data_IF_822396146445
#
_entry.id   IF_822396146445
#
_cell.length_a   1.000
_cell.length_b   1.000
_cell.length_c   1.000
_cell.angle_alpha   90.00
_cell.angle_beta   90.00
_cell.angle_gamma   90.00
#
_symmetry.space_group_name_H-M   'P 1'
#
loop_
_entity.id
_entity.type
_entity.pdbx_description
1 polymer ?
#
# COMPACT_ATOMS: atom_id res chain seq x y z
N UNK A 1 32.12 -8.24 8.04
CA UNK A 1 30.85 -8.15 8.23
C UNK A 1 30.38 -8.12 8.45
N UNK A 2 30.63 -7.73 8.46
CA UNK A 2 29.86 -7.04 8.30
C UNK A 2 29.49 -6.94 8.62
N UNK A 3 29.51 -6.74 8.33
CA UNK A 3 28.14 -6.78 8.49
C UNK A 3 28.20 -6.28 8.43
N UNK A 4 28.24 -6.25 7.88
CA UNK A 4 27.36 -5.97 8.17
C UNK A 4 26.69 -5.98 8.59
N UNK A 5 26.57 -5.88 8.23
CA UNK A 5 25.53 -5.71 8.30
C UNK A 5 25.16 -5.00 8.28
N UNK A 6 25.16 -5.47 8.11
CA UNK A 6 24.18 -5.16 8.49
C UNK A 6 23.44 -4.77 8.59
N UNK A 7 23.82 -4.84 8.36
CA UNK A 7 22.03 -4.48 8.53
C UNK A 7 22.32 -4.15 8.65
N UNK A 8 21.94 -4.19 8.28
CA UNK A 8 20.93 -3.70 8.19
C UNK A 8 20.38 -3.64 8.28
N UNK A 9 20.18 -3.94 8.16
CA UNK A 9 19.49 -3.32 8.56
C UNK A 9 18.26 -3.31 8.37
N UNK A 10 18.07 -3.76 9.08
CA UNK A 10 17.54 -3.45 8.92
C UNK A 10 16.47 -2.91 8.55
N UNK A 11 15.53 -3.00 9.01
CA UNK A 11 13.87 -2.00 8.86
C UNK A 11 14.46 -1.28 6.98
N UNK A 12 15.30 -1.22 6.60
CA UNK A 12 15.56 -1.05 5.73
C UNK A 12 14.35 -2.10 4.73
N UNK A 13 14.22 -3.04 4.76
CA UNK A 13 13.33 -3.53 4.07
C UNK A 13 12.08 -2.75 3.54
N UNK A 14 11.83 -1.94 4.39
CA UNK A 14 10.55 -0.91 4.03
C UNK A 14 10.66 0.17 2.54
N UNK A 15 11.73 0.28 2.74
CA UNK A 15 12.39 1.24 1.71
C UNK A 15 12.76 0.72 0.54
N UNK A 16 12.65 -1.15 0.26
CA UNK A 16 13.25 -1.79 -0.99
C UNK A 16 11.76 -1.70 -2.01
N UNK A 17 10.70 -1.08 -1.38
CA UNK A 17 9.40 -1.18 -2.43
C UNK A 17 9.78 0.00 -3.66
N UNK A 18 9.25 -0.48 -5.01
CA UNK A 18 9.35 0.51 -5.75
C UNK A 18 7.72 1.96 -5.55
N UNK A 19 7.80 3.24 -5.81
CA UNK A 19 6.65 3.62 -6.00
C UNK A 19 5.41 2.90 -6.38
N UNK A 20 5.53 2.15 -7.89
CA UNK A 20 5.21 1.37 -8.69
C UNK A 20 4.43 0.46 -7.39
N UNK A 21 4.91 -0.29 -6.93
CA UNK A 21 5.00 -1.43 -6.10
C UNK A 21 3.74 -1.11 -4.61
N UNK A 22 4.23 0.47 -4.38
CA UNK A 22 3.07 0.67 -2.93
C UNK A 22 2.45 1.22 -3.22
N UNK A 23 1.58 1.64 -4.53
CA UNK A 23 1.08 1.86 -5.17
C UNK A 23 -0.25 0.86 -5.20
N UNK A 24 0.37 -0.79 -5.59
CA UNK A 24 -0.33 -1.70 -5.99
C UNK A 24 -0.65 -2.36 -4.90
N UNK A 25 0.06 -2.35 -3.42
CA UNK A 25 -0.04 -2.83 -2.12
C UNK A 25 -0.57 -1.66 -1.66
N UNK A 26 -1.10 -0.31 -2.00
CA UNK A 26 -2.19 0.27 -0.93
C UNK A 26 -3.61 -0.10 -2.11
N UNK A 27 -3.73 -0.06 -2.98
CA UNK A 27 -4.61 -0.53 -3.97
C UNK A 27 -5.26 -1.79 -3.28
N UNK A 28 -4.26 -2.93 -3.66
CA UNK A 28 -4.96 -3.63 -3.00
C UNK A 28 -5.60 -4.10 -1.64
N UNK A 29 -4.59 -3.19 -0.79
CA UNK A 29 -5.41 -2.94 0.66
C UNK A 29 -6.63 -2.14 0.91
N UNK A 30 -7.06 -1.52 0.16
CA UNK A 30 -8.32 -1.16 0.15
C UNK A 30 -8.94 -1.99 -0.68
N UNK A 31 -8.83 -3.12 -1.15
CA UNK A 31 -10.27 -3.56 -2.02
C UNK A 31 -10.23 -4.21 -0.63
N UNK A 32 -9.31 -4.60 0.18
CA UNK A 32 -9.68 -6.08 0.72
C UNK A 32 -10.19 -5.29 2.40
N UNK A 33 -10.35 -4.00 2.77
CA UNK A 33 -10.34 -3.37 3.66
C UNK A 33 -11.51 -2.21 3.44
N UNK A 34 -11.33 -1.13 2.76
CA UNK A 34 -12.07 0.01 2.71
C UNK A 34 -12.17 1.00 3.63
N UNK A 35 -12.11 0.80 4.72
CA UNK A 35 -11.73 1.60 5.94
C UNK A 35 -10.83 2.01 5.74
N UNK A 36 -10.38 3.39 5.82
CA UNK A 36 -9.00 4.13 5.53
C UNK A 36 -8.02 4.11 7.27
N UNK A 37 -8.45 4.12 7.85
CA UNK A 37 -8.35 3.56 9.70
C UNK A 37 -7.66 2.50 9.78
N UNK A 38 -8.18 1.30 9.24
CA UNK A 38 -7.90 -0.05 9.37
C UNK A 38 -6.80 -0.60 8.56
N UNK A 39 -7.15 0.17 7.07
CA UNK A 39 -5.82 -0.66 6.11
C UNK A 39 -4.83 0.66 6.72
N UNK A 40 -4.84 1.71 7.10
CA UNK A 40 -3.47 2.34 7.50
C UNK A 40 -3.11 1.24 8.42
N UNK A 41 -3.49 1.02 9.61
CA UNK A 41 -3.00 0.29 10.60
C UNK A 41 -2.40 -1.26 10.60
N UNK A 42 -3.13 -1.75 9.28
CA UNK A 42 -2.48 -3.03 8.75
C UNK A 42 -1.26 -2.48 7.71
N UNK A 43 -1.46 -1.66 6.73
CA UNK A 43 -0.32 -1.50 5.84
C UNK A 43 0.96 -0.62 6.84
N UNK A 44 0.84 -0.32 7.67
CA UNK A 44 2.30 -0.09 8.60
C UNK A 44 3.13 -1.38 8.95
N UNK A 45 2.63 -2.11 8.63
CA UNK A 45 3.60 -3.34 9.06
C UNK A 45 4.65 -3.23 7.60
N UNK A 46 4.34 -2.74 6.72
CA UNK A 46 5.18 -2.64 5.22
C UNK A 46 5.70 -1.61 4.99
N UNK A 47 4.95 -0.20 5.42
CA UNK A 47 4.72 0.65 4.73
C UNK A 47 4.11 2.15 5.89
N UNK A 48 5.60 3.16 5.47
CA UNK A 48 5.21 3.88 6.32
C UNK A 48 4.17 4.55 6.24
N UNK A 49 3.69 4.97 7.10
CA UNK A 49 1.88 6.27 7.46
C UNK A 49 2.19 7.07 6.39
N UNK A 50 3.56 7.93 6.41
CA UNK A 50 3.71 9.01 5.03
C UNK A 50 3.75 8.36 3.95
N UNK A 51 4.13 7.23 3.47
CA UNK A 51 3.96 6.64 2.33
C UNK A 51 2.46 6.25 1.55
N UNK A 52 1.95 5.41 2.75
CA UNK A 52 0.57 5.39 2.68
C UNK A 52 -0.26 6.47 2.56
N UNK A 53 -0.16 7.85 3.28
CA UNK A 53 -0.97 8.64 3.17
C UNK A 53 -0.64 9.15 1.77
N UNK A 54 1.01 9.31 1.09
CA UNK A 54 0.92 9.64 -0.11
C UNK A 54 0.19 9.20 -1.28
N UNK A 55 0.15 7.91 -0.94
CA UNK A 55 -0.26 7.03 -2.28
C UNK A 55 -1.91 7.24 -2.38
N UNK A 56 -2.57 7.34 -1.08
CA UNK A 56 -3.73 7.48 -1.10
C UNK A 56 -4.29 8.66 -1.71
N UNK A 57 -3.33 9.90 -1.64
CA UNK A 57 -3.67 11.02 -2.21
C UNK A 57 -3.63 11.09 -3.26
N UNK A 58 -2.22 9.97 -4.05
CA UNK A 58 -2.05 9.84 -5.39
C UNK A 58 -3.16 9.77 -6.12
N UNK A 59 -3.50 8.36 -5.66
CA UNK A 59 -4.58 7.52 -6.22
C UNK A 59 -6.39 8.27 -5.84
N UNK A 60 -6.37 8.97 -5.35
CA UNK A 60 -7.85 9.76 -5.36
C UNK A 60 -7.50 11.48 -6.47
N UNK A 61 -6.48 11.85 -6.45
CA UNK A 61 -5.95 12.75 -7.25
C UNK A 61 -5.91 12.49 -8.85
N UNK A 62 -5.77 10.98 -9.41
CA UNK A 62 -5.78 10.06 -10.01
C UNK A 62 -7.12 9.50 -10.66
N UNK A 63 -7.82 9.92 -9.79
CA UNK A 63 -9.11 8.83 -9.67
C UNK A 63 -9.16 7.58 -10.02
N UNK A 64 -7.91 6.77 -9.29
CA UNK A 64 -8.20 5.31 -9.46
C UNK A 64 -9.01 5.21 -8.00
N UNK A 65 -9.35 5.90 -6.96
CA UNK A 65 -9.66 5.41 -5.73
C UNK A 65 -10.48 6.67 -5.51
N UNK A 66 -11.67 6.29 -4.71
CA UNK A 66 -12.48 7.53 -4.71
C UNK A 66 -12.57 7.55 -2.95
N UNK A 67 -13.12 8.72 -2.46
CA UNK A 67 -13.72 8.28 -1.27
C UNK A 67 -15.06 8.73 -1.23
N UNK A 68 -15.55 7.49 -0.65
CA UNK A 68 -17.30 7.52 -0.67
C UNK A 68 -17.83 7.79 0.79
N UNK A 69 -16.97 7.99 1.67
CA UNK A 69 -17.23 8.50 3.18
C UNK A 69 -16.32 8.61 4.32
N UNK A 70 -16.22 9.25 4.88
CA UNK A 70 -15.42 10.37 5.80
C UNK A 70 -14.22 9.08 6.33
N UNK A 71 -14.33 7.72 6.51
CA UNK A 71 -12.92 7.11 6.73
C UNK A 71 -13.12 5.80 5.51
N UNK A 72 -13.80 5.81 4.34
CA UNK A 72 -14.25 4.94 3.56
C UNK A 72 -13.65 4.87 1.82
N UNK A 73 -12.59 4.34 1.34
CA UNK A 73 -12.23 4.32 0.49
C UNK A 73 -12.67 3.20 -0.51
N UNK A 74 -12.94 3.24 -1.90
CA UNK A 74 -13.30 2.49 -2.71
C UNK A 74 -12.71 2.81 -3.54
N UNK A 75 -11.51 1.83 -4.85
CA UNK A 75 -11.11 1.17 -5.80
C UNK A 75 -12.70 1.77 -6.89
N UNK A 76 -11.85 2.72 -7.67
CA UNK A 76 -12.66 2.95 -8.85
C UNK A 76 -12.74 2.23 -10.02
N UNK A 77 -13.14 1.00 -10.31
CA UNK A 77 -12.70 0.30 -11.18
C UNK A 77 -13.88 0.46 -12.15
N UNK A 78 -14.31 0.87 -12.09
CA UNK A 78 -15.40 1.59 -13.39
C UNK A 78 -14.57 2.72 -14.27
N UNK A 79 -13.28 3.00 -13.78
CA UNK A 79 -12.81 4.04 -14.33
C UNK A 79 -11.72 3.86 -14.95
N UNK A 80 -10.53 2.83 -13.95
CA UNK A 80 -9.22 2.34 -14.26
C UNK A 80 -9.24 0.45 -13.51
N UNK A 81 -8.74 -0.19 -14.28
CA UNK A 81 -8.62 -1.62 -14.09
C UNK A 81 -7.54 -1.46 -12.99
N UNK A 82 -8.30 -2.29 -11.81
CA UNK A 82 -7.10 -2.87 -10.42
C UNK A 82 -5.78 -3.43 -11.39
N UNK A 83 -4.45 -3.09 -11.06
CA UNK A 83 -2.99 -3.46 -11.30
C UNK A 83 -3.27 -4.81 -10.65
N UNK A 84 -2.61 -5.39 -11.31
CA UNK A 84 -2.32 -7.23 -10.94
C UNK A 84 -1.20 -6.87 -10.18
N UNK A 85 -1.40 -7.89 -9.31
CA UNK A 85 -1.09 -8.15 -8.06
C UNK A 85 0.34 -9.20 -7.88
N UNK A 86 1.41 -8.98 -8.08
CA UNK A 86 2.58 -9.94 -8.66
C UNK A 86 2.69 -10.55 -7.28
N UNK A 87 3.54 -11.47 -7.55
CA UNK A 87 3.41 -12.84 -6.61
C UNK A 87 4.00 -12.32 -5.22
N UNK A 88 5.07 -11.75 -5.51
CA UNK A 88 5.84 -11.22 -4.29
C UNK A 88 5.63 -9.96 -3.33
N UNK A 89 4.20 -9.43 -3.83
CA UNK A 89 3.05 -8.63 -2.94
C UNK A 89 1.67 -9.47 -2.70
N UNK A 90 1.69 -10.31 -3.01
CA UNK A 90 0.42 -11.08 -2.83
C UNK A 90 0.44 -11.82 -1.65
N UNK A 91 1.52 -12.21 -1.36
CA UNK A 91 1.73 -12.89 0.46
C UNK A 91 1.80 -11.82 0.95
N UNK A 92 2.07 -10.55 1.15
CA UNK A 92 1.80 -9.05 1.62
C UNK A 92 -0.01 -9.16 1.94
N UNK A 93 -0.36 -9.08 0.72
CA UNK A 93 -1.85 -8.61 1.10
C UNK A 93 -2.21 -9.92 2.03
N UNK A 94 -2.23 -10.82 1.29
CA UNK A 94 -2.66 -11.75 1.97
C UNK A 94 -2.30 -11.88 3.61
N UNK A 95 -1.25 -11.38 4.40
CA UNK A 95 -1.03 -11.21 5.44
C UNK A 95 -1.53 -10.62 6.04
N UNK A 96 -2.28 -9.39 5.73
CA UNK A 96 -2.81 -8.19 6.32
C UNK A 96 -3.56 -7.95 7.02
#
# INVERSE_FOLDING_TARGET
MHNLQMSFTNGNTMSEFSMEEKMILVQHAIKKYENEEKLIEKLTSVLSEKDIQRNIDTLIGTQKVRRIGPEVLQNNESHTEMPELPENLKSIIDNL
#
